data_IF_686265836963
#
_entry.id   IF_686265836963
#
_cell.length_a   1.000
_cell.length_b   1.000
_cell.length_c   1.000
_cell.angle_alpha   90.00
_cell.angle_beta   90.00
_cell.angle_gamma   90.00
#
_symmetry.space_group_name_H-M   'P 1'
#
loop_
_entity.id
_entity.type
_entity.pdbx_description
1 polymer ?
#
# COMPACT_ATOMS: atom_id res chain seq x y z
N UNK A 1 -11.36 -3.32 -8.44
CA UNK A 1 -11.14 -1.56 -7.96
C UNK A 1 -9.93 -1.73 -8.05
N UNK A 2 -9.29 -0.04 -8.36
CA UNK A 2 -8.17 -0.15 -8.16
C UNK A 2 -7.98 1.06 -7.17
N UNK A 3 -6.43 0.63 -6.37
CA UNK A 3 -6.05 1.08 -5.19
C UNK A 3 -4.52 1.47 -5.50
N UNK A 4 -4.48 3.39 -5.15
CA UNK A 4 -3.42 3.77 -5.50
C UNK A 4 -2.23 3.52 -4.42
N UNK A 5 -1.29 3.15 -4.61
CA UNK A 5 -0.19 2.58 -3.81
C UNK A 5 1.09 3.87 -3.42
N UNK A 6 0.71 4.00 -1.49
CA UNK A 6 1.36 5.27 -1.55
C UNK A 6 2.54 4.52 -0.71
N UNK A 7 3.72 5.02 0.18
CA UNK A 7 4.92 5.11 0.58
C UNK A 7 4.43 5.82 2.40
N UNK A 8 5.07 5.52 2.95
CA UNK A 8 5.09 6.35 4.62
C UNK A 8 5.80 7.76 4.10
N UNK A 9 5.89 8.19 3.02
CA UNK A 9 6.31 9.54 2.97
C UNK A 9 5.45 9.97 1.61
N UNK A 10 4.22 9.43 1.97
CA UNK A 10 3.33 9.92 1.37
C UNK A 10 3.33 10.24 -0.27
N UNK A 11 3.72 9.16 -0.82
CA UNK A 11 4.23 9.38 -2.26
C UNK A 11 3.83 8.40 -2.90
N UNK A 12 2.89 8.26 -4.37
CA UNK A 12 2.35 7.00 -4.54
C UNK A 12 3.66 6.47 -5.49
N UNK A 13 3.67 5.25 -5.57
CA UNK A 13 5.08 4.04 -5.94
C UNK A 13 4.05 3.48 -6.99
N UNK A 14 2.91 3.60 -7.08
CA UNK A 14 1.94 2.91 -8.16
C UNK A 14 0.61 2.73 -8.14
N UNK A 15 0.34 1.59 -8.98
CA UNK A 15 -1.34 1.45 -8.48
C UNK A 15 -1.74 -0.34 -8.54
N UNK A 16 -2.69 -0.12 -7.83
CA UNK A 16 -2.99 -1.95 -7.29
C UNK A 16 -4.24 -2.20 -7.78
N UNK A 17 -4.72 -3.17 -8.71
CA UNK A 17 -6.04 -3.45 -9.29
C UNK A 17 -5.86 -4.81 -8.59
N UNK A 18 -7.37 -5.19 -7.92
CA UNK A 18 -7.88 -5.72 -7.15
C UNK A 18 -9.30 -6.09 -6.79
N UNK A 19 -9.68 -7.01 -6.66
CA UNK A 19 -11.43 -6.79 -6.61
C UNK A 19 -11.32 -6.97 -4.90
N UNK A 20 -10.42 -7.39 -4.11
CA UNK A 20 -9.94 -7.50 -2.52
C UNK A 20 -10.07 -6.20 -2.21
N UNK A 21 -11.32 -6.00 -0.80
CA UNK A 21 -10.95 -5.00 -0.17
C UNK A 21 -10.17 -4.69 0.70
N UNK A 22 -9.36 -4.13 0.80
CA UNK A 22 -7.86 -4.02 2.04
C UNK A 22 -8.17 -3.49 3.34
N UNK A 23 -7.71 -4.29 4.37
CA UNK A 23 -7.56 -3.70 5.43
C UNK A 23 -6.60 -3.05 6.50
N UNK A 24 -5.95 -2.20 7.09
CA UNK A 24 -4.71 -1.79 7.71
C UNK A 24 -4.10 -3.70 8.22
N UNK A 25 -3.12 -3.94 8.12
CA UNK A 25 -2.58 -4.94 8.72
C UNK A 25 -2.54 -6.06 7.76
N UNK A 26 -3.32 -5.81 7.00
CA UNK A 26 -3.53 -6.65 5.59
C UNK A 26 -1.68 -7.04 4.31
N UNK A 27 -1.65 -8.25 4.12
CA UNK A 27 -0.56 -8.41 3.62
C UNK A 27 -0.90 -8.56 1.74
N UNK A 28 0.15 -8.33 0.43
CA UNK A 28 -0.05 -8.78 -0.38
C UNK A 28 1.09 -8.66 -1.23
N UNK A 29 1.27 -9.47 -2.53
CA UNK A 29 1.87 -9.35 -3.13
C UNK A 29 1.57 -9.02 -4.82
N UNK A 30 2.47 -7.83 -5.35
CA UNK A 30 2.69 -7.08 -6.25
C UNK A 30 2.37 -7.94 -7.60
N UNK A 31 2.77 -7.11 -8.71
CA UNK A 31 3.19 -7.65 -10.14
C UNK A 31 4.54 -8.23 -10.07
N UNK A 32 5.68 -7.51 -9.34
CA UNK A 32 6.56 -7.56 -8.77
C UNK A 32 7.27 -8.54 -8.06
N UNK A 33 5.97 -9.18 -7.54
CA UNK A 33 6.70 -10.37 -6.43
C UNK A 33 7.36 -9.89 -5.34
N UNK A 34 7.23 -8.44 -5.13
CA UNK A 34 7.04 -7.94 -3.90
C UNK A 34 6.08 -7.63 -2.83
N UNK A 35 6.33 -8.12 -1.53
CA UNK A 35 5.04 -8.14 -0.57
C UNK A 35 4.75 -6.52 0.01
N UNK A 36 4.03 -6.65 0.14
CA UNK A 36 3.41 -5.24 0.86
C UNK A 36 2.90 -5.57 1.78
N UNK A 37 2.85 -4.81 2.95
CA UNK A 37 1.69 -4.63 4.57
C UNK A 37 1.06 -3.26 4.26
N UNK A 38 -0.16 -3.13 3.82
CA UNK A 38 -0.89 -1.79 4.14
C UNK A 38 -1.10 -1.87 6.25
N UNK A 39 -0.56 -0.28 5.84
CA UNK A 39 -0.67 0.60 7.42
C UNK A 39 -0.91 1.38 7.47
N UNK A 40 -2.18 1.83 6.60
CA UNK A 40 -3.11 3.11 6.18
C UNK A 40 -4.04 2.84 5.06
N UNK A 41 -4.52 3.34 5.01
CA UNK A 41 -6.10 3.44 4.16
C UNK A 41 -6.10 5.21 3.95
N UNK A 42 -6.58 5.73 2.78
CA UNK A 42 -7.02 7.16 2.64
C UNK A 42 -6.41 8.18 2.69
N UNK A 43 -4.59 8.44 3.30
CA UNK A 43 -3.78 9.24 4.04
C UNK A 43 -3.86 10.05 2.51
N UNK A 44 -4.01 9.88 1.16
CA UNK A 44 -4.14 10.39 0.29
C UNK A 44 -5.45 11.50 -0.21
N UNK A 45 -5.40 12.63 0.01
CA UNK A 45 -6.79 13.23 0.57
C UNK A 45 -7.23 14.07 -1.10
N UNK A 46 -6.35 13.57 -2.15
CA UNK A 46 -6.47 14.67 -3.34
C UNK A 46 -7.55 14.05 -4.31
N UNK A 47 -8.08 13.11 -4.40
CA UNK A 47 -9.50 13.13 -5.32
C UNK A 47 -10.59 12.05 -4.18
N UNK A 48 -11.72 12.43 -4.17
CA UNK A 48 -12.75 11.53 -3.86
C UNK A 48 -12.90 10.49 -4.47
N UNK A 49 -12.83 9.89 -5.30
CA UNK A 49 -13.17 8.66 -6.08
C UNK A 49 -11.75 7.33 -6.18
N UNK A 50 -10.89 8.03 -5.59
CA UNK A 50 -9.79 6.96 -5.52
C UNK A 50 -9.16 6.16 -4.20
N UNK A 51 -9.40 5.24 -3.87
CA UNK A 51 -9.02 4.45 -2.72
C UNK A 51 -7.48 4.27 -3.02
N UNK A 52 -7.14 4.86 -1.63
CA UNK A 52 -5.16 4.70 -1.37
C UNK A 52 -5.17 3.71 -0.61
N UNK A 53 -3.68 3.24 -0.04
CA UNK A 53 -3.21 2.07 0.08
C UNK A 53 -1.86 2.93 0.13
N UNK A 54 -1.50 2.89 2.35
CA UNK A 54 -0.51 3.23 2.41
C UNK A 54 0.10 1.86 2.66
N UNK A 55 1.14 1.63 2.10
CA UNK A 55 1.92 0.31 2.32
C UNK A 55 3.42 0.72 2.87
N UNK A 56 3.95 -0.53 3.15
CA UNK A 56 4.86 -0.45 3.34
C UNK A 56 6.01 -1.85 2.85
N UNK A 57 6.79 -1.83 2.02
CA UNK A 57 7.27 -3.29 1.27
C UNK A 57 7.78 -4.33 2.86
N UNK A 58 7.47 -5.30 2.66
CA UNK A 58 8.09 -6.53 3.97
C UNK A 58 9.63 -6.51 3.58
N UNK A 59 10.00 -5.98 2.83
CA UNK A 59 11.75 -5.69 2.50
C UNK A 59 12.34 -4.25 3.67
N UNK A 60 11.62 -3.79 3.78
CA UNK A 60 11.87 -2.69 4.41
C UNK A 60 11.21 -2.82 6.03
N UNK A 61 10.80 -3.57 6.49
CA UNK A 61 10.97 -4.34 7.56
C UNK A 61 11.90 -4.90 8.47
N UNK A 62 12.37 -5.47 7.18
CA UNK A 62 13.89 -6.29 7.98
C UNK A 62 14.87 -5.51 8.94
N UNK A 63 15.09 -4.05 8.82
CA UNK A 63 15.75 -3.66 8.94
C UNK A 63 15.65 -3.06 10.07
N UNK A 64 13.94 -3.16 10.57
CA UNK A 64 14.22 -2.43 11.77
C UNK A 64 13.84 -3.36 13.37
N UNK A 65 14.37 -4.57 13.36
CA UNK A 65 14.59 -5.75 14.23
C UNK A 65 16.32 -5.95 14.27
N UNK A 66 16.50 -4.91 15.06
CA UNK A 66 18.39 -5.38 15.57
C UNK A 66 18.01 -4.92 17.33
#
# INVERSE_FOLDING_TARGET
MQYLLIDTHRRPIGTLVSDKTFAVGDTFQNHNSEIYTVVGLNWFNQQPHTQSLTVIPQSAIKVAAK
#
